data_IF_853103999662
#
_entry.id   IF_853103999662
#
_cell.length_a   1.000
_cell.length_b   1.000
_cell.length_c   1.000
_cell.angle_alpha   90.00
_cell.angle_beta   90.00
_cell.angle_gamma   90.00
#
_symmetry.space_group_name_H-M   'P 1'
#
loop_
_entity.id
_entity.type
_entity.pdbx_description
1 polymer ?
#
# COMPACT_ATOMS: atom_id res chain seq x y z
N UNK A 1 7.93 18.31 -17.95
CA UNK A 1 6.72 17.83 -17.22
C UNK A 1 6.41 16.61 -16.69
N UNK A 2 6.53 15.69 -17.22
CA UNK A 2 7.03 14.29 -17.02
C UNK A 2 8.44 14.09 -16.21
N UNK A 3 9.20 15.08 -16.55
CA UNK A 3 10.47 14.95 -15.30
C UNK A 3 10.06 15.30 -13.90
N UNK A 4 9.21 16.11 -14.20
CA UNK A 4 8.78 16.91 -12.59
C UNK A 4 7.86 15.65 -11.71
N UNK A 5 6.98 14.71 -12.21
CA UNK A 5 6.42 13.80 -11.43
C UNK A 5 7.34 12.74 -11.38
N UNK A 6 7.80 11.72 -12.01
CA UNK A 6 8.98 10.98 -11.69
C UNK A 6 10.35 11.52 -11.07
N UNK A 7 10.71 13.17 -11.02
CA UNK A 7 11.30 13.11 -9.66
C UNK A 7 10.60 13.06 -8.62
N UNK A 8 9.37 13.35 -8.21
CA UNK A 8 8.74 13.40 -7.09
C UNK A 8 8.78 11.85 -6.64
N UNK A 9 8.24 10.68 -7.03
CA UNK A 9 7.90 9.27 -6.68
C UNK A 9 9.52 8.82 -6.33
N UNK A 10 10.65 9.14 -7.40
CA UNK A 10 12.23 8.38 -7.20
C UNK A 10 12.62 9.54 -6.05
N UNK A 11 11.90 10.68 -5.39
CA UNK A 11 12.37 11.50 -4.27
C UNK A 11 11.74 10.75 -2.89
N UNK A 12 10.33 10.18 -2.96
CA UNK A 12 9.96 9.44 -2.00
C UNK A 12 10.33 7.80 -1.43
N UNK A 13 11.62 7.11 -2.79
CA UNK A 13 11.97 5.91 -2.76
C UNK A 13 13.50 6.37 -2.33
N UNK A 14 13.56 7.66 -2.30
CA UNK A 14 15.31 8.45 -2.33
C UNK A 14 14.91 8.69 -0.74
N UNK A 15 13.65 9.25 -0.47
CA UNK A 15 13.79 9.55 0.94
C UNK A 15 13.47 8.57 1.96
N UNK A 16 12.74 7.44 1.87
CA UNK A 16 12.84 5.87 2.95
C UNK A 16 14.35 5.67 2.74
N UNK A 17 14.73 5.67 1.18
CA UNK A 17 16.32 5.11 0.91
C UNK A 17 17.20 6.11 2.04
N UNK A 18 17.14 7.11 2.40
CA UNK A 18 17.43 8.39 3.42
C UNK A 18 16.95 8.14 4.92
N UNK A 19 16.02 7.45 4.80
CA UNK A 19 15.41 7.20 6.15
C UNK A 19 16.10 6.08 6.65
N UNK A 20 16.49 4.88 5.88
CA UNK A 20 16.84 3.90 6.25
C UNK A 20 18.36 4.52 6.34
N UNK A 21 19.28 4.94 5.95
CA UNK A 21 20.16 5.39 6.04
C UNK A 21 20.23 5.97 7.40
N UNK A 22 19.70 7.22 7.75
CA UNK A 22 19.70 8.26 9.00
C UNK A 22 19.06 6.96 10.00
N UNK A 23 18.43 6.62 10.11
CA UNK A 23 18.36 5.30 11.13
C UNK A 23 19.83 4.50 11.64
N UNK A 24 20.26 3.69 10.16
CA UNK A 24 21.55 2.94 10.75
C UNK A 24 22.35 3.79 10.48
N UNK A 25 22.41 4.83 10.87
CA UNK A 25 23.57 5.63 11.77
C UNK A 25 23.60 5.94 13.02
N UNK A 26 22.31 6.08 13.16
CA UNK A 26 21.91 6.59 14.49
C UNK A 26 21.22 5.48 15.57
N UNK A 27 21.28 4.11 15.23
CA UNK A 27 20.69 2.83 16.22
C UNK A 27 20.60 2.96 17.23
N UNK A 28 21.60 3.91 18.09
CA UNK A 28 22.10 3.73 19.79
C UNK A 28 21.29 4.79 20.39
N UNK A 29 20.88 5.95 19.44
CA UNK A 29 20.30 7.54 19.73
C UNK A 29 18.51 6.97 20.29
N UNK A 30 18.19 7.76 20.57
CA UNK A 30 16.77 7.29 21.17
C UNK A 30 15.99 7.89 19.84
N UNK A 31 15.07 7.10 19.23
CA UNK A 31 14.42 7.41 18.27
C UNK A 31 13.34 8.44 17.82
N UNK A 32 13.61 9.31 17.42
CA UNK A 32 12.66 10.58 17.17
C UNK A 32 12.14 10.56 15.48
N UNK A 33 10.89 10.24 15.51
CA UNK A 33 10.02 10.49 14.12
C UNK A 33 9.86 11.58 14.05
N UNK A 34 9.67 12.54 14.46
CA UNK A 34 9.65 14.31 13.79
C UNK A 34 11.44 14.66 13.42
N UNK A 35 12.50 14.13 14.27
CA UNK A 35 13.60 14.46 13.52
C UNK A 35 14.28 13.99 12.30
N UNK A 36 13.63 12.66 11.86
CA UNK A 36 13.92 11.91 10.94
C UNK A 36 13.00 12.00 9.86
N UNK A 37 11.40 12.68 10.11
CA UNK A 37 10.62 13.69 9.21
C UNK A 37 11.56 14.71 8.61
N UNK A 38 11.90 15.63 9.58
CA UNK A 38 12.49 16.70 9.25
C UNK A 38 13.77 16.48 8.19
N UNK A 39 14.53 15.38 8.38
CA UNK A 39 15.80 15.04 7.75
C UNK A 39 15.33 14.65 6.55
N UNK A 40 14.29 13.77 6.08
CA UNK A 40 13.82 13.52 4.61
C UNK A 40 13.19 14.50 3.77
N UNK A 41 12.27 15.66 4.82
CA UNK A 41 11.40 16.42 3.77
C UNK A 41 10.22 15.84 3.69
N UNK A 42 9.35 14.61 5.16
CA UNK A 42 8.11 14.09 4.21
C UNK A 42 7.79 14.36 6.09
N UNK A 43 6.15 14.68 6.03
CA UNK A 43 5.99 14.70 7.39
C UNK A 43 5.50 13.55 8.27
N UNK A 44 5.80 13.51 9.27
CA UNK A 44 6.11 12.45 10.29
C UNK A 44 4.91 11.12 9.83
N UNK A 45 3.61 11.30 9.59
CA UNK A 45 2.35 10.96 8.95
C UNK A 45 3.38 10.20 7.50
N UNK A 46 3.47 10.25 6.57
CA UNK A 46 3.75 10.42 5.37
C UNK A 46 5.01 9.32 5.13
N UNK A 47 6.24 10.03 6.00
CA UNK A 47 7.50 9.09 6.36
C UNK A 47 6.55 7.82 7.32
N UNK A 48 5.64 8.00 8.34
CA UNK A 48 5.90 6.16 8.71
C UNK A 48 4.92 5.25 7.59
N UNK A 49 3.90 6.23 6.57
CA UNK A 49 3.09 5.16 5.79
C UNK A 49 3.99 4.36 4.65
N UNK A 50 5.30 5.69 4.30
CA UNK A 50 5.71 5.55 3.14
C UNK A 50 6.96 4.24 3.46
N UNK A 51 7.36 4.18 5.03
CA UNK A 51 8.37 3.50 4.86
C UNK A 51 7.42 2.20 5.65
N UNK A 52 6.26 2.11 6.02
CA UNK A 52 5.63 1.08 6.14
C UNK A 52 5.58 -0.23 4.73
N UNK A 53 5.21 0.92 3.41
CA UNK A 53 4.69 0.41 2.56
C UNK A 53 5.96 -0.64 1.78
N UNK A 54 7.05 0.07 1.92
CA UNK A 54 8.23 -0.33 1.40
C UNK A 54 8.72 -0.91 1.93
N UNK A 55 8.64 -1.62 3.48
CA UNK A 55 9.93 -1.49 4.47
C UNK A 55 9.48 -2.96 5.15
N UNK A 56 8.07 -2.76 5.16
CA UNK A 56 6.74 -3.93 6.25
C UNK A 56 6.75 -3.86 7.59
N UNK A 57 7.88 -2.88 7.72
CA UNK A 57 7.42 -2.20 9.38
C UNK A 57 7.22 -0.10 9.64
N UNK A 58 7.13 -0.34 10.70
CA UNK A 58 7.25 1.32 10.93
C UNK A 58 8.93 1.78 11.23
N UNK A 59 9.52 2.89 11.08
CA UNK A 59 10.46 3.33 11.31
C UNK A 59 11.38 3.10 12.23
N UNK A 60 10.49 3.00 13.59
CA UNK A 60 10.56 2.58 14.90
C UNK A 60 10.74 1.14 15.33
N UNK A 61 10.01 0.99 14.53
CA UNK A 61 9.94 -0.91 14.47
C UNK A 61 11.36 -1.84 14.32
N UNK A 62 11.84 -0.87 12.76
CA UNK A 62 12.92 -1.19 11.98
C UNK A 62 14.18 -0.74 13.11
N UNK A 63 14.21 0.43 13.77
CA UNK A 63 15.32 0.93 14.13
C UNK A 63 15.32 -0.04 15.64
N UNK A 64 14.13 -0.14 16.07
CA UNK A 64 14.38 -1.51 17.10
C UNK A 64 15.07 -2.74 17.04
N UNK A 65 14.39 -3.21 15.66
CA UNK A 65 14.84 -4.55 15.23
C UNK A 65 16.24 -4.51 14.36
N UNK A 66 17.07 -3.70 14.36
CA UNK A 66 18.26 -3.52 14.11
C UNK A 66 18.77 -3.05 14.90
N UNK A 67 18.87 -2.21 16.30
CA UNK A 67 19.42 -2.14 17.48
C UNK A 67 19.75 -3.73 18.17
N UNK A 68 18.44 -4.47 18.16
CA UNK A 68 18.43 -5.62 18.56
C UNK A 68 19.10 -6.49 18.14
N UNK A 69 19.24 -6.56 16.63
CA UNK A 69 20.42 -7.51 15.90
C UNK A 69 21.73 -7.29 16.18
N UNK A 70 22.00 -6.03 16.02
CA UNK A 70 23.55 -5.46 16.37
C UNK A 70 23.85 -6.00 17.93
N UNK A 71 22.92 -5.95 19.22
CA UNK A 71 22.84 -6.22 20.31
C UNK A 71 23.59 -7.68 20.23
N UNK A 72 22.49 -8.54 19.81
CA UNK A 72 23.10 -10.05 19.76
C UNK A 72 23.98 -10.41 18.88
N UNK A 73 24.55 -9.95 18.17
CA UNK A 73 25.54 -9.73 17.58
C UNK A 73 27.14 -9.63 18.78
N UNK A 74 26.95 -8.34 19.35
CA UNK A 74 27.50 -8.44 20.49
C UNK A 74 27.98 -9.22 21.42
N UNK A 75 26.48 -10.24 21.73
CA UNK A 75 26.22 -10.78 22.84
C UNK A 75 27.13 -12.28 22.42
N UNK A 76 26.99 -12.53 20.97
CA UNK A 76 27.14 -13.72 20.16
C UNK A 76 28.83 -13.94 20.68
N UNK A 77 29.60 -12.79 20.01
CA UNK A 77 30.86 -12.32 19.93
C UNK A 77 31.77 -12.20 21.17
N UNK A 78 31.16 -12.32 22.42
CA UNK A 78 31.90 -12.59 23.49
C UNK A 78 33.00 -11.67 23.79
N UNK A 79 33.06 -10.89 22.96
CA UNK A 79 34.65 -9.68 23.58
C UNK A 79 34.31 -8.97 24.67
N UNK A 80 32.92 -8.93 25.32
CA UNK A 80 32.73 -7.59 26.03
C UNK A 80 31.35 -8.63 27.29
N UNK A 81 31.85 -7.85 28.64
CA UNK A 81 30.71 -8.15 29.74
C UNK A 81 29.47 -7.51 29.33
N UNK A 82 28.32 -8.32 29.77
CA UNK A 82 27.10 -7.94 29.76
C UNK A 82 26.69 -6.47 29.87
N UNK A 83 27.28 -5.67 31.05
CA UNK A 83 26.98 -4.26 31.52
C UNK A 83 28.12 -3.39 30.56
N UNK A 84 28.80 -3.97 29.77
CA UNK A 84 29.40 -3.37 28.73
C UNK A 84 28.69 -3.10 27.55
N UNK A 85 28.10 -3.48 27.42
CA UNK A 85 26.98 -4.14 25.88
C UNK A 85 25.62 -3.53 26.75
N UNK A 86 24.85 -3.84 27.44
CA UNK A 86 24.17 -2.63 28.54
C UNK A 86 23.97 -1.14 27.90
N UNK A 87 25.55 -1.12 28.45
CA UNK A 87 26.20 0.61 28.65
C UNK A 87 25.85 1.35 27.37
N UNK A 88 26.63 0.17 26.40
CA UNK A 88 26.55 0.89 25.04
C UNK A 88 25.18 0.90 24.45
N UNK A 89 24.49 -0.05 24.45
CA UNK A 89 22.80 0.68 23.94
C UNK A 89 22.06 1.43 25.25
N UNK A 90 22.86 2.24 25.90
CA UNK A 90 21.94 3.03 26.80
C UNK A 90 20.96 2.45 27.54
N UNK A 91 21.08 1.46 28.33
CA UNK A 91 20.65 0.96 29.35
C UNK A 91 21.45 0.83 30.38
N UNK A 92 19.93 1.59 31.60
CA UNK A 92 20.56 2.13 33.06
C UNK A 92 21.49 0.87 33.77
N UNK A 93 21.27 -0.78 33.39
CA UNK A 93 21.87 -2.08 34.00
C UNK A 93 21.38 -2.95 33.09
N UNK A 94 21.98 -4.61 33.70
CA UNK A 94 22.18 -5.39 32.96
C UNK A 94 21.04 -5.67 32.57
N UNK A 95 20.01 -5.80 33.30
CA UNK A 95 19.10 -6.58 33.88
C UNK A 95 17.52 -6.43 32.78
N UNK A 96 17.97 -4.88 33.21
CA UNK A 96 16.97 -3.71 31.91
C UNK A 96 17.08 -4.35 30.50
N UNK A 97 18.36 -4.03 30.18
CA UNK A 97 19.00 -5.00 29.35
C UNK A 97 18.33 -6.75 28.88
N UNK A 98 18.81 -7.35 29.51
CA UNK A 98 18.56 -8.38 29.28
C UNK A 98 17.05 -9.03 29.08
N UNK A 99 16.36 -7.82 29.87
CA UNK A 99 14.33 -8.31 29.55
C UNK A 99 14.54 -7.75 28.51
N UNK A 100 14.32 -6.59 27.98
CA UNK A 100 14.40 -6.40 26.45
C UNK A 100 14.83 -7.53 25.46
N UNK A 101 16.10 -7.47 25.48
CA UNK A 101 16.25 -8.67 24.85
C UNK A 101 16.16 -9.68 24.59
N UNK A 102 15.36 -10.63 25.70
CA UNK A 102 14.50 -11.67 25.53
C UNK A 102 13.76 -11.66 25.42
N UNK A 103 12.61 -10.36 25.72
CA UNK A 103 11.22 -10.00 25.26
C UNK A 103 11.57 -9.91 23.73
N UNK A 104 12.62 -9.40 23.15
CA UNK A 104 12.70 -9.21 21.51
C UNK A 104 13.18 -10.75 20.86
N UNK A 105 14.28 -11.25 21.00
CA UNK A 105 14.69 -12.38 20.88
C UNK A 105 14.23 -13.78 21.18
N UNK A 106 12.94 -13.55 22.24
CA UNK A 106 12.42 -14.80 22.77
C UNK A 106 13.38 -15.98 23.36
N UNK A 107 14.67 -15.30 24.00
CA UNK A 107 15.49 -15.83 24.21
C UNK A 107 16.51 -15.21 25.44
N UNK A 108 17.07 -15.69 26.30
CA UNK A 108 18.02 -14.62 26.91
C UNK A 108 19.50 -14.37 26.38
N UNK A 109 20.20 -13.23 26.89
CA UNK A 109 21.66 -13.26 26.72
C UNK A 109 22.78 -14.49 26.63
N UNK A 110 22.30 -15.05 27.96
CA UNK A 110 23.33 -16.27 28.00
C UNK A 110 22.91 -17.26 27.20
N UNK A 111 21.63 -17.70 27.06
CA UNK A 111 21.65 -18.32 25.72
C UNK A 111 21.67 -18.28 24.22
N UNK A 112 21.96 -17.26 23.97
CA UNK A 112 21.82 -16.44 22.57
C UNK A 112 22.94 -17.28 21.64
N UNK A 113 24.10 -17.56 22.00
CA UNK A 113 25.17 -18.06 21.76
C UNK A 113 25.04 -19.23 21.36
N UNK A 114 24.53 -20.09 22.30
CA UNK A 114 24.27 -21.50 21.72
C UNK A 114 22.71 -21.90 21.16
N UNK A 115 21.69 -20.52 21.15
CA UNK A 115 20.75 -20.65 20.66
C UNK A 115 20.36 -19.86 19.52
N UNK A 116 21.46 -19.38 18.68
CA UNK A 116 21.89 -18.21 17.32
C UNK A 116 20.42 -18.75 16.08
N UNK A 117 20.02 -19.78 15.95
CA UNK A 117 18.95 -19.92 15.51
C UNK A 117 17.36 -19.69 15.23
N UNK A 118 17.34 -19.57 17.12
CA UNK A 118 15.86 -19.16 17.27
C UNK A 118 16.16 -17.61 17.47
N UNK A 119 17.30 -16.66 17.00
CA UNK A 119 16.98 -15.21 17.15
C UNK A 119 16.26 -14.45 15.85
N UNK A 120 15.58 -13.20 16.61
CA UNK A 120 15.10 -12.22 15.73
C UNK A 120 16.12 -12.03 14.78
N UNK A 121 16.94 -11.62 13.84
CA UNK A 121 17.77 -10.98 12.89
C UNK A 121 16.96 -10.05 11.91
N UNK A 122 17.00 -8.79 11.85
CA UNK A 122 17.00 -8.19 10.97
C UNK A 122 17.59 -7.55 10.35
N UNK A 123 18.28 -8.31 8.63
CA UNK A 123 19.09 -7.80 8.41
C UNK A 123 18.77 -6.06 7.65
N UNK A 124 20.05 -5.22 7.65
CA UNK A 124 20.27 -4.00 6.79
C UNK A 124 19.28 -3.81 5.41
N UNK A 125 18.44 -2.97 5.27
CA UNK A 125 17.68 -2.89 3.95
C UNK A 125 18.48 -2.06 3.18
N UNK A 126 18.62 -2.18 1.56
CA UNK A 126 19.05 -1.24 0.59
C UNK A 126 18.33 -1.66 -0.11
N UNK A 127 17.08 -0.60 -0.58
CA UNK A 127 16.17 -0.38 -1.89
C UNK A 127 17.04 -0.62 -3.02
N UNK A 128 16.61 -2.04 -3.74
CA UNK A 128 17.29 -1.82 -4.83
C UNK A 128 16.32 -1.41 -6.37
N UNK A 129 16.61 -0.37 -7.27
CA UNK A 129 15.53 0.09 -8.03
C UNK A 129 15.91 -1.31 -9.43
N UNK A 130 14.89 -1.81 -9.65
CA UNK A 130 15.38 -2.83 -11.03
C UNK A 130 14.10 -1.99 -11.78
N UNK A 131 14.60 -1.54 -13.17
CA UNK A 131 13.71 -1.47 -14.61
C UNK A 131 13.49 -2.87 -15.04
N UNK A 132 12.34 -3.35 -15.53
CA UNK A 132 11.57 -4.30 -16.40
C UNK A 132 12.08 -3.93 -17.31
N UNK A 133 12.38 -5.11 -18.32
CA UNK A 133 12.18 -4.77 -20.08
C UNK A 133 10.62 -4.86 -20.52
N UNK A 134 10.03 -5.68 -19.89
CA UNK A 134 8.17 -6.10 -20.56
C UNK A 134 7.54 -5.46 -18.78
N UNK A 135 6.31 -4.79 -19.30
CA UNK A 135 5.36 -4.45 -18.20
C UNK A 135 4.73 -5.86 -18.01
N UNK A 136 4.50 -6.12 -16.90
CA UNK A 136 3.39 -7.08 -16.61
C UNK A 136 2.23 -6.58 -16.75
N UNK A 137 1.68 -5.80 -16.78
CA UNK A 137 0.29 -5.55 -17.28
C UNK A 137 0.56 -4.68 -18.15
N UNK A 138 0.48 -5.31 -19.69
CA UNK A 138 0.19 -4.67 -20.58
C UNK A 138 -1.34 -3.44 -20.19
N UNK A 139 -1.36 -2.36 -20.78
CA UNK A 139 -2.33 -1.70 -20.81
C UNK A 139 -3.12 -1.12 -22.20
N UNK A 140 -4.15 -0.86 -22.32
CA UNK A 140 -5.11 -0.59 -23.60
C UNK A 140 -5.65 0.80 -23.30
N UNK A 141 -5.20 2.04 -24.28
CA UNK A 141 -6.10 3.48 -24.16
C UNK A 141 -7.27 2.96 -24.98
N UNK A 142 -8.67 2.86 -24.14
CA UNK A 142 -9.39 3.25 -24.88
C UNK A 142 -10.68 4.43 -24.72
N UNK A 143 -11.66 4.71 -25.34
CA UNK A 143 -12.76 5.76 -24.80
C UNK A 143 -13.92 4.63 -24.12
N UNK A 144 -14.31 5.27 -23.33
CA UNK A 144 -15.45 4.56 -22.27
C UNK A 144 -16.68 5.18 -22.24
N UNK A 145 -17.78 3.99 -22.58
CA UNK A 145 -19.05 4.99 -22.84
C UNK A 145 -19.79 5.48 -21.60
N UNK A 146 -20.62 6.07 -21.77
CA UNK A 146 -21.41 6.56 -20.54
C UNK A 146 -21.99 5.47 -19.82
N UNK A 147 -21.99 5.25 -18.18
CA UNK A 147 -22.30 4.08 -17.74
C UNK A 147 -23.66 4.69 -16.56
N UNK A 148 -24.88 4.85 -16.45
CA UNK A 148 -25.85 4.68 -15.18
C UNK A 148 -25.86 3.95 -14.51
N UNK A 149 -25.36 3.38 -13.31
CA UNK A 149 -25.12 2.58 -12.53
C UNK A 149 -26.33 2.86 -10.68
N UNK A 150 -26.46 1.68 -10.34
CA UNK A 150 -27.18 1.17 -8.79
C UNK A 150 -26.17 0.51 -7.76
N UNK A 151 -26.37 1.37 -7.02
CA UNK A 151 -25.30 0.51 -5.86
C UNK A 151 -24.98 0.99 -4.32
N UNK A 152 -24.14 0.56 -3.66
CA UNK A 152 -24.15 0.66 -2.36
C UNK A 152 -22.92 2.07 -2.50
N UNK A 153 -22.84 2.97 -1.35
CA UNK A 153 -21.96 3.58 -1.74
C UNK A 153 -21.32 3.70 0.58
N UNK A 154 -20.12 3.91 0.55
CA UNK A 154 -18.79 3.81 1.82
C UNK A 154 -18.03 4.85 1.64
N UNK A 155 -18.68 6.33 2.73
CA UNK A 155 -17.71 6.58 3.50
C UNK A 155 -16.19 6.31 3.83
N UNK A 156 -15.24 6.51 3.10
CA UNK A 156 -13.65 6.42 4.41
C UNK A 156 -13.46 8.00 4.51
N UNK A 157 -12.88 8.08 5.95
CA UNK A 157 -12.70 9.28 6.41
C UNK A 157 -11.10 9.12 5.86
N UNK A 158 -10.46 10.35 5.67
CA UNK A 158 -9.20 10.42 5.85
C UNK A 158 -8.45 9.60 6.91
N UNK A 159 -8.38 9.23 8.21
CA UNK A 159 -8.00 8.98 9.06
C UNK A 159 -7.77 7.33 9.04
N UNK A 160 -8.18 6.66 7.73
CA UNK A 160 -8.78 5.37 7.08
C UNK A 160 -8.26 4.84 5.52
N UNK A 161 -7.79 5.93 5.56
CA UNK A 161 -7.46 5.59 3.96
C UNK A 161 -6.42 4.54 3.94
N UNK A 162 -5.32 4.87 4.48
CA UNK A 162 -3.86 4.16 4.73
C UNK A 162 -4.36 2.55 4.62
N UNK A 163 -5.75 2.30 5.20
CA UNK A 163 -5.86 0.58 5.11
C UNK A 163 -5.82 0.06 3.26
N UNK A 164 -5.48 -0.89 3.21
CA UNK A 164 -4.91 -1.13 1.74
C UNK A 164 -6.04 -2.05 1.01
N UNK A 165 -7.25 -2.29 2.38
CA UNK A 165 -8.12 -3.46 2.34
C UNK A 165 -9.64 -3.01 2.12
N UNK A 166 -9.48 -1.32 1.47
CA UNK A 166 -11.11 -0.67 1.87
C UNK A 166 -12.13 -0.83 1.09
N UNK A 167 -11.23 -1.46 -0.62
CA UNK A 167 -11.86 -1.75 -1.33
C UNK A 167 -12.67 -3.58 -1.45
N UNK A 168 -11.50 -3.93 -1.09
CA UNK A 168 -11.79 -5.71 -0.37
C UNK A 168 -12.71 -5.95 0.82
N UNK A 169 -12.40 -5.04 1.74
CA UNK A 169 -13.05 -5.20 2.74
C UNK A 169 -14.57 -4.74 2.96
N UNK A 170 -14.99 -3.75 1.50
CA UNK A 170 -16.16 -3.33 1.43
C UNK A 170 -16.90 -4.47 1.11
N UNK A 171 -16.24 -5.02 -0.27
CA UNK A 171 -16.88 -5.78 -1.14
C UNK A 171 -17.06 -7.65 -0.47
N UNK A 172 -16.40 -7.26 0.66
CA UNK A 172 -16.37 -8.58 1.57
C UNK A 172 -17.85 -8.45 2.10
N UNK A 173 -17.74 -7.46 2.56
CA UNK A 173 -19.37 -7.34 3.76
C UNK A 173 -20.29 -6.80 2.83
N UNK A 174 -20.46 -6.62 1.68
CA UNK A 174 -21.76 -7.00 0.64
C UNK A 174 -21.72 -8.08 0.45
N UNK A 175 -20.62 -9.14 0.13
CA UNK A 175 -21.18 -10.12 -0.28
C UNK A 175 -21.57 -10.82 0.91
N UNK A 176 -20.93 -10.66 2.24
CA UNK A 176 -21.50 -12.15 3.10
C UNK A 176 -23.16 -11.21 3.65
N UNK A 177 -23.51 -9.92 3.35
CA UNK A 177 -24.71 -8.97 3.36
C UNK A 177 -25.68 -9.27 2.62
N UNK A 178 -25.17 -10.75 1.49
CA UNK A 178 -26.20 -10.89 0.38
C UNK A 178 -26.56 -9.66 -0.82
N UNK A 179 -26.02 -8.48 -0.74
CA UNK A 179 -26.08 -7.31 -1.35
C UNK A 179 -25.58 -7.26 -2.98
N UNK A 180 -24.32 -8.19 -2.61
CA UNK A 180 -23.79 -8.51 -4.38
C UNK A 180 -24.67 -9.32 -4.92
N UNK A 181 -25.52 -10.53 -4.28
CA UNK A 181 -26.40 -11.00 -5.09
C UNK A 181 -27.86 -10.28 -4.91
N UNK A 182 -28.16 -9.29 -4.79
CA UNK A 182 -29.49 -8.40 -4.60
C UNK A 182 -28.92 -7.49 -5.80
N UNK A 183 -27.91 -6.44 -5.75
CA UNK A 183 -27.09 -5.76 -7.47
C UNK A 183 -27.51 -6.61 -8.42
N UNK A 184 -27.15 -8.01 -8.33
CA UNK A 184 -26.68 -9.16 -9.63
C UNK A 184 -28.56 -8.77 -10.29
N UNK A 185 -29.47 -8.01 -9.58
CA UNK A 185 -30.91 -8.32 -9.86
C UNK A 185 -31.62 -6.59 -10.56
N UNK A 186 -30.68 -5.83 -9.95
CA UNK A 186 -30.62 -4.61 -10.91
C UNK A 186 -29.98 -4.56 -11.94
N UNK A 187 -29.07 -5.13 -12.10
CA UNK A 187 -27.81 -5.20 -13.66
C UNK A 187 -28.83 -5.88 -14.71
N UNK A 188 -29.48 -4.87 -15.25
CA UNK A 188 -30.14 -4.18 -16.57
C UNK A 188 -30.15 -4.18 -17.68
N UNK A 189 -29.17 -3.62 -17.88
CA UNK A 189 -28.44 -3.23 -18.88
C UNK A 189 -26.73 -3.55 -18.87
N UNK A 190 -26.06 -4.35 -20.19
CA UNK A 190 -24.85 -4.32 -20.53
C UNK A 190 -23.75 -3.32 -20.17
N UNK A 191 -22.53 -3.36 -19.32
CA UNK A 191 -21.97 -4.56 -19.40
C UNK A 191 -22.94 -5.10 -18.18
N UNK A 192 -22.47 -6.77 -17.69
CA UNK A 192 -23.15 -7.21 -16.96
C UNK A 192 -22.20 -8.09 -15.71
N UNK A 193 -21.53 -6.74 -15.17
CA UNK A 193 -20.35 -6.53 -14.74
C UNK A 193 -20.58 -5.79 -12.99
N UNK A 194 -19.58 -6.15 -12.19
CA UNK A 194 -19.80 -5.01 -10.94
C UNK A 194 -18.66 -4.00 -11.09
N UNK A 195 -19.10 -2.91 -10.50
CA UNK A 195 -18.41 -1.86 -10.94
C UNK A 195 -17.90 -1.13 -9.64
N UNK A 196 -17.05 -0.95 -9.24
CA UNK A 196 -16.29 -0.47 -8.17
C UNK A 196 -15.77 0.72 -8.30
N UNK A 197 -16.29 2.30 -8.19
CA UNK A 197 -15.50 3.61 -8.40
C UNK A 197 -15.24 3.77 -7.02
N UNK A 198 -14.11 3.95 -7.00
CA UNK A 198 -13.13 4.97 -6.11
C UNK A 198 -12.79 6.45 -6.44
N UNK A 199 -13.61 7.61 -5.59
CA UNK A 199 -14.08 8.56 -5.88
C UNK A 199 -13.20 9.76 -5.03
N UNK A 200 -11.95 10.29 -4.91
CA UNK A 200 -11.24 10.98 -4.22
C UNK A 200 -11.97 12.24 -3.96
N UNK A 201 -12.05 12.69 -2.24
CA UNK A 201 -12.92 14.06 -1.85
C UNK A 201 -11.73 14.24 -1.06
N UNK A 202 -12.35 15.78 -0.82
CA UNK A 202 -11.41 16.95 -0.48
C UNK A 202 -10.97 15.57 1.91
N UNK A 203 -12.54 15.12 1.98
CA UNK A 203 -12.00 15.18 3.43
C UNK A 203 -12.25 13.18 3.46
N UNK A 204 -11.79 12.33 2.12
CA UNK A 204 -11.42 10.96 2.30
C UNK A 204 -11.89 10.26 1.03
N UNK A 205 -12.49 9.59 0.60
CA UNK A 205 -12.72 8.69 -0.06
C UNK A 205 -14.16 8.20 -0.29
N UNK A 206 -14.70 8.16 -1.12
CA UNK A 206 -16.38 7.48 -1.61
C UNK A 206 -16.22 6.29 -2.75
N UNK A 207 -16.31 5.12 -1.89
CA UNK A 207 -16.05 3.70 -2.50
C UNK A 207 -17.88 3.30 -2.68
N UNK A 208 -18.13 3.60 -4.26
CA UNK A 208 -19.35 3.35 -4.57
C UNK A 208 -19.31 1.78 -5.40
N UNK A 209 -20.69 0.71 -4.81
CA UNK A 209 -20.07 -0.91 -5.56
C UNK A 209 -21.21 -0.48 -6.07
N UNK A 210 -21.57 -1.04 -7.30
CA UNK A 210 -22.85 -1.09 -8.23
C UNK A 210 -22.88 -1.69 -9.48
N UNK A 211 -23.81 -1.96 -9.95
CA UNK A 211 -24.52 -2.77 -11.47
C UNK A 211 -24.78 -1.27 -12.50
N UNK A 212 -24.31 -1.33 -13.47
CA UNK A 212 -25.63 -0.67 -15.08
C UNK A 212 -26.78 -0.91 -14.55
N UNK A 213 -27.51 -0.17 -14.80
CA UNK A 213 -28.79 -0.12 -14.79
C UNK A 213 -29.51 0.90 -15.13
N UNK A 214 -30.83 1.17 -16.12
CA UNK A 214 -32.23 1.85 -16.31
C UNK A 214 -33.05 2.19 -14.92
N UNK A 215 -33.10 0.87 -13.93
CA UNK A 215 -33.69 1.14 -12.88
C UNK A 215 -33.74 1.84 -11.33
N UNK A 216 -33.89 3.06 -10.81
CA UNK A 216 -33.79 3.57 -9.63
C UNK A 216 -34.53 3.39 -8.63
N UNK A 217 -34.45 1.69 -7.74
CA UNK A 217 -35.11 1.77 -6.18
C UNK A 217 -34.45 2.51 -5.22
N UNK A 218 -35.51 3.05 -5.10
CA UNK A 218 -35.14 4.54 -3.56
C UNK A 218 -34.46 3.66 -2.54
N UNK A 219 -34.01 2.71 -2.41
CA UNK A 219 -32.98 2.03 -1.09
C UNK A 219 -31.07 1.65 -1.70
N UNK A 220 -31.54 1.89 -3.27
CA UNK A 220 -30.27 2.31 -4.14
C UNK A 220 -29.49 3.79 -3.92
N UNK A 221 -28.20 3.74 -4.49
CA UNK A 221 -27.65 4.95 -4.36
C UNK A 221 -27.49 5.36 -6.15
N UNK A 222 -28.15 6.19 -6.76
CA UNK A 222 -27.58 6.20 -8.44
C UNK A 222 -26.61 6.89 -8.58
N UNK A 223 -25.50 6.34 -9.53
CA UNK A 223 -24.68 7.07 -10.21
C UNK A 223 -24.31 6.89 -11.63
N UNK A 224 -23.83 8.47 -12.08
CA UNK A 224 -23.58 8.46 -13.53
C UNK A 224 -22.24 8.62 -13.95
N UNK A 225 -21.62 7.48 -14.49
CA UNK A 225 -20.08 7.43 -15.11
C UNK A 225 -19.69 7.93 -15.81
N UNK A 226 -19.38 9.12 -16.36
CA UNK A 226 -19.24 10.03 -18.07
C UNK A 226 -17.94 9.11 -18.55
N UNK A 227 -18.35 9.08 -19.71
CA UNK A 227 -17.44 7.98 -20.86
C UNK A 227 -16.04 8.88 -20.90
N UNK A 228 -15.13 8.46 -20.65
CA UNK A 228 -13.71 9.11 -20.75
C UNK A 228 -12.52 8.26 -21.22
N UNK A 229 -11.97 8.84 -21.81
CA UNK A 229 -10.07 8.55 -22.14
C UNK A 229 -9.70 7.70 -20.66
N UNK A 230 -9.39 6.29 -20.88
CA UNK A 230 -9.33 5.62 -19.87
C UNK A 230 -7.87 4.61 -20.22
N UNK A 231 -6.71 4.16 -19.64
CA UNK A 231 -6.00 3.13 -19.76
C UNK A 231 -6.63 2.18 -19.07
N UNK A 232 -7.06 0.79 -19.62
CA UNK A 232 -7.11 -0.02 -18.89
C UNK A 232 -6.50 -1.27 -18.68
N UNK A 233 -6.27 -1.57 -17.47
CA UNK A 233 -5.51 -2.80 -17.82
C UNK A 233 -6.52 -3.92 -16.85
N UNK A 234 -5.97 -5.00 -17.67
CA UNK A 234 -6.66 -6.26 -17.55
C UNK A 234 -5.70 -6.94 -16.34
N UNK A 235 -6.02 -6.74 -15.39
CA UNK A 235 -5.88 -8.06 -14.41
C UNK A 235 -5.88 -9.35 -13.80
N UNK A 236 -5.30 -10.34 -13.28
CA UNK A 236 -5.86 -11.19 -12.52
C UNK A 236 -4.81 -11.42 -11.69
N UNK A 237 -5.69 -12.10 -10.36
CA UNK A 237 -5.00 -12.86 -8.90
C UNK A 237 -6.94 -12.84 -7.82
N UNK A 238 -5.75 -12.72 -6.89
CA UNK A 238 -6.98 -12.61 -5.57
C UNK A 238 -7.41 -10.78 -5.03
N UNK A 239 -8.49 -10.66 -5.28
CA UNK A 239 -9.59 -9.52 -5.03
C UNK A 239 -8.48 -8.40 -3.69
N UNK A 240 -8.29 -9.50 -2.26
CA UNK A 240 -7.12 -8.38 -1.72
C UNK A 240 -6.41 -7.47 -2.52
N UNK A 241 -5.37 -8.20 -3.46
CA UNK A 241 -4.27 -7.60 -3.61
C UNK A 241 -3.79 -7.10 -5.05
N UNK A 242 -4.74 -7.79 -5.83
CA UNK A 242 -4.27 -7.53 -7.63
C UNK A 242 -4.45 -5.72 -8.14
N UNK A 243 -5.52 -4.90 -7.55
CA UNK A 243 -5.60 -4.20 -7.63
C UNK A 243 -4.66 -3.32 -7.07
N UNK A 244 -4.10 -3.65 -5.30
CA UNK A 244 -3.09 -3.01 -4.79
C UNK A 244 -2.08 -3.21 -5.67
N UNK A 245 -1.30 -4.47 -6.17
CA UNK A 245 0.00 -4.28 -6.54
C UNK A 245 -0.60 -3.62 -7.87
N UNK A 246 -1.61 -3.55 -8.83
CA UNK A 246 -1.48 -2.80 -10.42
C UNK A 246 -1.12 -1.32 -9.62
N UNK A 247 -1.73 -0.96 -8.49
CA UNK A 247 -1.47 0.31 -8.17
C UNK A 247 0.05 0.89 -7.41
N UNK A 248 0.25 -0.09 -7.09
CA UNK A 248 2.28 -0.03 -6.73
C UNK A 248 2.68 0.27 -8.01
N UNK A 249 2.50 -0.77 -9.06
CA UNK A 249 3.42 -0.56 -10.43
C UNK A 249 3.39 0.60 -11.08
N UNK A 250 1.67 0.99 -11.43
CA UNK A 250 1.01 2.13 -12.01
C UNK A 250 1.94 3.10 -11.54
N UNK A 251 2.12 3.54 -10.12
CA UNK A 251 2.75 4.33 -9.18
C UNK A 251 4.35 4.53 -9.33
N UNK A 252 4.79 3.03 -9.22
CA UNK A 252 6.10 3.30 -9.46
C UNK A 252 6.97 2.66 -10.67
N UNK A 253 5.85 2.36 -11.79
CA UNK A 253 6.73 2.58 -12.96
C UNK A 253 6.63 2.87 -14.48
N UNK A 254 4.85 3.16 -13.99
CA UNK A 254 4.17 3.73 -15.17
C UNK A 254 3.86 5.39 -14.86
N UNK A 255 3.79 6.08 -13.74
CA UNK A 255 3.29 7.15 -13.55
C UNK A 255 4.28 8.55 -14.35
N UNK A 256 5.31 8.21 -14.68
CA UNK A 256 6.14 8.76 -15.50
C UNK A 256 5.45 8.54 -17.05
N UNK A 257 4.98 7.56 -17.63
CA UNK A 257 5.08 7.24 -18.94
C UNK A 257 3.20 7.67 -19.21
N UNK A 258 2.58 7.48 -18.23
CA UNK A 258 0.99 7.39 -18.24
C UNK A 258 1.09 8.74 -17.40
N UNK A 259 -0.06 9.76 -18.54
CA UNK A 259 -0.76 10.88 -17.38
C UNK A 259 -1.76 10.72 -17.36
N UNK A 260 -2.25 9.97 -16.01
CA UNK A 260 -3.11 10.07 -15.66
C UNK A 260 -4.05 10.70 -14.82
N UNK A 261 -5.00 10.97 -14.97
CA UNK A 261 -5.68 12.30 -13.87
C UNK A 261 -5.87 11.74 -12.46
N UNK A 262 -5.37 12.54 -11.50
CA UNK A 262 -5.19 11.91 -10.34
C UNK A 262 -6.34 12.11 -9.21
N UNK A 263 -7.51 12.94 -9.75
CA UNK A 263 -8.30 13.88 -8.90
C UNK A 263 -9.73 13.56 -9.46
N UNK A 264 -9.70 12.42 -10.10
CA UNK A 264 -10.79 12.00 -10.93
C UNK A 264 -11.03 9.75 -10.37
N UNK A 265 -11.98 9.72 -10.76
CA UNK A 265 -12.92 8.74 -10.86
C UNK A 265 -11.48 7.54 -10.91
N UNK A 266 -11.51 6.13 -10.32
CA UNK A 266 -10.86 5.12 -10.82
C UNK A 266 -12.12 4.28 -10.60
N UNK A 267 -11.71 3.36 -11.58
CA UNK A 267 -13.23 2.56 -11.50
C UNK A 267 -12.34 0.62 -11.49
N UNK A 268 -12.67 0.10 -10.81
CA UNK A 268 -12.43 -1.49 -10.81
C UNK A 268 -13.69 -2.58 -11.37
N UNK A 269 -13.69 -2.93 -12.27
CA UNK A 269 -14.65 -4.01 -12.76
C UNK A 269 -14.52 -5.26 -12.50
N UNK A 270 -15.32 -5.82 -11.87
CA UNK A 270 -15.48 -7.52 -11.19
C UNK A 270 -16.44 -8.31 -12.05
N UNK A 271 -16.19 -9.60 -12.15
CA UNK A 271 -17.13 -10.46 -12.24
C UNK A 271 -18.35 -10.19 -11.28
N UNK A 272 -19.73 -10.29 -11.58
CA UNK A 272 -20.64 -10.68 -10.61
C UNK A 272 -20.64 -11.75 -9.65
N UNK A 273 -19.75 -12.83 -10.14
CA UNK A 273 -19.81 -13.94 -9.07
C UNK A 273 -18.40 -13.90 -8.32
N UNK A 274 -17.88 -12.47 -8.00
CA UNK A 274 -16.57 -12.83 -7.30
C UNK A 274 -17.13 -13.62 -6.05
N UNK A 275 -15.18 -14.14 -5.78
CA UNK A 275 -15.28 -15.04 -4.68
C UNK A 275 -13.25 -14.61 -3.86
N UNK A 276 -13.52 -14.19 -2.99
CA UNK A 276 -12.36 -13.80 -2.17
C UNK A 276 -11.71 -15.36 -1.99
N UNK A 277 -11.84 -16.17 -2.39
CA UNK A 277 -11.33 -17.85 -2.34
C UNK A 277 -10.97 -17.85 -3.65
N UNK A 278 -10.70 -17.39 -4.93
CA UNK A 278 -10.75 -17.35 -6.21
C UNK A 278 -8.94 -16.69 -6.63
N UNK A 279 -7.94 -17.27 -6.58
CA UNK A 279 -6.63 -16.54 -6.57
C UNK A 279 -6.49 -16.40 -7.98
N UNK A 280 -7.65 -16.39 -8.90
CA UNK A 280 -7.19 -15.95 -10.73
C UNK A 280 -8.65 -14.79 -11.20
N UNK A 281 -9.03 -14.21 -9.75
CA UNK A 281 -10.41 -13.50 -10.33
C UNK A 281 -9.98 -12.61 -11.31
N UNK A 282 -10.49 -12.30 -12.43
CA UNK A 282 -10.15 -11.80 -13.29
C UNK A 282 -10.91 -10.08 -13.17
N UNK A 283 -10.37 -8.37 -13.03
CA UNK A 283 -10.26 -7.72 -12.73
C UNK A 283 -10.18 -6.52 -13.49
N UNK A 284 -10.76 -6.01 -13.96
CA UNK A 284 -10.32 -4.64 -15.19
C UNK A 284 -10.38 -3.24 -14.05
N UNK A 285 -9.15 -2.59 -14.39
CA UNK A 285 -8.94 -1.29 -13.64
C UNK A 285 -8.66 -0.30 -14.78
N UNK A 286 -9.98 0.66 -14.26
CA UNK A 286 -9.70 1.91 -15.74
C UNK A 286 -9.04 3.12 -15.02
N UNK A 287 -8.48 3.86 -15.85
CA UNK A 287 -8.08 5.16 -14.76
C UNK A 287 -7.97 6.18 -15.89
N UNK A 288 -8.75 7.27 -15.67
CA UNK A 288 -8.69 8.26 -16.36
C UNK A 288 -7.35 9.07 -17.05
N UNK A 289 -7.23 8.82 -18.38
CA UNK A 289 -5.58 9.89 -18.97
C UNK A 289 -6.12 10.78 -19.06
N UNK A 290 -5.45 12.10 -19.47
CA UNK A 290 -5.76 13.01 -20.16
C UNK A 290 -5.51 13.05 -21.86
N UNK A 291 -6.55 13.39 -22.67
CA UNK A 291 -6.00 13.20 -24.11
C UNK A 291 -4.90 13.86 -24.20
N UNK A 292 -4.28 13.88 -25.01
CA UNK A 292 -2.83 13.79 -25.75
C UNK A 292 -3.68 15.48 -26.77
N UNK A 293 -3.44 16.31 -27.20
CA UNK A 293 -3.24 17.18 -28.13
C UNK A 293 -2.89 16.75 -29.21
N UNK A 294 -2.57 16.06 -29.27
CA UNK A 294 -1.74 15.59 -30.91
C UNK A 294 -2.66 14.40 -31.86
N UNK A 295 -3.94 14.12 -31.19
CA UNK A 295 -4.97 13.05 -31.81
C UNK A 295 -5.89 14.25 -32.88
N UNK A 296 -5.67 15.18 -32.87
CA UNK A 296 -6.38 16.48 -34.22
C UNK A 296 -5.60 16.28 -35.22
N UNK A 297 -5.20 15.74 -36.07
CA UNK A 297 -5.00 15.52 -37.67
C UNK A 297 -5.28 15.00 -38.15
#
# INVERSE_FOLDING_TARGET
MIELIGVKVLDVIKQIQQAIVYIEDRLLEPFNLQELSDYVGLSPYHLDQSFKMIVGLSPEAYARARKMTLAANDVINGATRLVDIAKKYHYANSNDFANDFSDFHGVSPIQASTKKDELQIQERLYIKLSTTERAPYPYRLEETDDISLVGYARFIDTKYLSHPFNVPDFLEDLLIDGKIKELRRYNDVSPFELFVISCPLENGLEIFVGVPSERYPAHLESRFLPGKHCAKFNLQGEIDYATNEAWYYIESSLQLTLPYERNDLYVEVYPLDISFNDPFTKIQLWIPVKQSPYDED
#
